data_IF_317371932944
#
_entry.id   IF_317371932944
#
_cell.length_a   1.000
_cell.length_b   1.000
_cell.length_c   1.000
_cell.angle_alpha   90.00
_cell.angle_beta   90.00
_cell.angle_gamma   90.00
#
_symmetry.space_group_name_H-M   'P 1'
#
loop_
_entity.id
_entity.type
_entity.pdbx_description
1 polymer ?
#
# COMPACT_ATOMS: atom_id res chain seq x y z
N UNK A 1 8.26 16.27 14.93
CA UNK A 1 7.69 15.77 13.67
C UNK A 1 8.63 14.51 13.03
N UNK A 2 7.77 13.73 12.32
CA UNK A 2 8.49 12.21 11.78
C UNK A 2 9.89 13.06 10.61
N UNK A 3 10.77 12.02 10.85
CA UNK A 3 11.65 12.57 9.63
C UNK A 3 11.46 11.48 8.86
N UNK A 4 10.96 12.37 7.33
CA UNK A 4 10.54 11.88 6.20
C UNK A 4 12.27 11.21 5.80
N UNK A 5 12.22 10.45 4.85
CA UNK A 5 13.35 9.50 4.14
C UNK A 5 13.01 9.33 2.86
N UNK A 6 13.94 9.24 1.91
CA UNK A 6 13.59 8.78 0.89
C UNK A 6 14.64 7.84 -0.04
N UNK A 7 14.12 6.80 -0.26
CA UNK A 7 14.71 5.71 -0.67
C UNK A 7 15.01 5.38 -2.66
N UNK A 8 15.96 5.47 -2.71
CA UNK A 8 15.73 5.61 -4.46
C UNK A 8 15.95 4.06 -5.37
N UNK A 9 14.50 4.27 -6.14
CA UNK A 9 14.47 2.79 -6.69
C UNK A 9 15.37 3.08 -8.39
N UNK A 10 15.26 1.97 -8.84
CA UNK A 10 15.82 1.63 -10.16
C UNK A 10 15.37 2.21 -11.47
N UNK A 11 13.89 2.82 -10.96
CA UNK A 11 12.94 3.55 -11.96
C UNK A 11 13.32 4.79 -12.15
N UNK A 12 14.21 5.52 -11.23
CA UNK A 12 14.16 6.82 -11.20
C UNK A 12 13.26 7.46 -10.05
N UNK A 13 12.20 6.85 -9.45
CA UNK A 13 11.76 7.64 -8.39
C UNK A 13 12.51 7.05 -6.83
N UNK A 14 11.38 6.55 -5.92
CA UNK A 14 12.16 6.88 -4.85
C UNK A 14 10.64 6.25 -3.99
N UNK A 15 10.64 5.44 -2.61
CA UNK A 15 10.01 4.64 -1.88
C UNK A 15 10.44 5.83 -0.72
N UNK A 16 8.88 6.77 -0.29
CA UNK A 16 9.10 7.81 0.86
C UNK A 16 9.19 6.58 2.28
N UNK A 17 9.91 7.29 2.99
CA UNK A 17 9.44 6.15 4.72
C UNK A 17 9.88 7.00 5.70
N UNK A 18 9.51 6.49 6.51
CA UNK A 18 9.98 7.32 8.08
C UNK A 18 10.37 5.71 9.00
N UNK A 19 11.53 6.32 9.70
CA UNK A 19 11.74 5.18 11.13
C UNK A 19 12.23 5.50 12.21
N UNK A 20 11.32 4.99 13.44
CA UNK A 20 11.65 5.09 14.51
C UNK A 20 11.56 4.21 15.69
N UNK A 21 11.50 4.69 16.99
CA UNK A 21 12.11 3.75 17.83
C UNK A 21 13.33 2.98 18.06
N UNK A 22 13.47 2.12 18.45
CA UNK A 22 15.02 1.28 18.64
C UNK A 22 14.56 -0.38 18.87
N UNK A 23 15.34 -1.05 18.77
CA UNK A 23 15.05 -2.52 18.95
C UNK A 23 15.08 -3.34 17.44
N UNK A 24 14.61 -4.57 17.75
CA UNK A 24 14.29 -5.07 16.70
C UNK A 24 12.92 -4.65 15.13
N UNK A 25 14.04 -5.09 14.26
CA UNK A 25 13.46 -3.74 12.92
C UNK A 25 12.13 -4.83 12.50
N UNK A 26 11.45 -4.07 12.58
CA UNK A 26 9.47 -3.93 11.96
C UNK A 26 9.27 -3.19 10.89
N UNK A 27 8.80 -4.15 9.78
CA UNK A 27 8.26 -3.18 8.56
C UNK A 27 6.82 -3.08 8.17
N UNK A 28 6.52 -1.68 8.01
CA UNK A 28 5.02 -1.86 7.77
C UNK A 28 4.68 -1.58 6.59
N UNK A 29 3.95 -2.21 5.53
CA UNK A 29 3.17 -2.62 4.66
C UNK A 29 1.87 -2.09 4.62
N UNK A 30 1.45 -0.92 3.96
CA UNK A 30 0.03 -0.42 3.57
C UNK A 30 -0.68 -1.24 2.43
N UNK A 31 -1.90 -0.86 2.72
CA UNK A 31 -3.13 -1.75 1.54
C UNK A 31 -2.97 -0.68 -0.21
N UNK A 32 -3.85 -1.00 -0.94
CA UNK A 32 -3.78 -0.23 -1.82
C UNK A 32 -4.28 0.67 -1.55
N UNK A 33 -4.50 1.96 -2.49
CA UNK A 33 -4.76 3.38 -2.34
C UNK A 33 -4.64 3.80 -1.25
N UNK A 34 -3.31 3.16 -0.27
CA UNK A 34 -2.84 3.96 1.50
C UNK A 34 -1.56 5.02 0.90
N UNK A 35 -1.55 5.21 2.27
CA UNK A 35 0.20 5.55 2.86
C UNK A 35 0.33 5.44 4.20
N UNK A 36 1.88 5.55 4.05
CA UNK A 36 2.49 5.78 5.78
C UNK A 36 1.38 6.04 6.87
N UNK A 37 0.53 7.43 6.42
CA UNK A 37 0.39 7.84 7.79
C UNK A 37 -0.82 7.16 8.54
N UNK A 38 -1.33 6.31 7.59
CA UNK A 38 -2.62 4.83 8.21
C UNK A 38 -1.53 4.04 9.39
N UNK A 39 -0.43 3.70 9.47
CA UNK A 39 0.20 3.72 10.56
C UNK A 39 0.38 4.34 11.58
N UNK A 40 -0.09 5.91 11.89
CA UNK A 40 0.25 6.94 12.39
C UNK A 40 -0.41 6.34 14.48
N UNK A 41 -1.66 5.36 14.05
CA UNK A 41 -2.13 5.38 15.43
C UNK A 41 -1.74 4.10 16.34
N UNK A 42 -0.60 3.30 15.38
CA UNK A 42 -0.08 1.83 16.09
C UNK A 42 1.43 2.81 16.16
N UNK A 43 2.36 3.10 15.99
CA UNK A 43 3.76 3.90 16.14
C UNK A 43 4.07 4.02 17.79
N UNK A 44 3.07 4.52 18.38
CA UNK A 44 2.83 4.62 20.02
C UNK A 44 3.39 3.66 20.57
N UNK A 45 2.89 2.67 20.39
CA UNK A 45 2.62 1.56 20.93
C UNK A 45 3.32 0.11 20.51
N UNK A 46 4.23 -0.01 19.15
CA UNK A 46 4.85 -0.25 18.11
C UNK A 46 5.94 0.05 18.53
N UNK A 47 6.59 1.15 18.67
CA UNK A 47 8.15 1.84 18.79
C UNK A 47 8.62 1.51 20.28
N UNK A 48 7.76 1.60 20.89
CA UNK A 48 8.28 0.90 22.64
C UNK A 48 9.13 -0.16 22.70
N UNK A 49 9.09 -1.33 21.37
CA UNK A 49 9.86 -2.27 21.57
C UNK A 49 10.46 -2.63 20.28
N UNK A 50 10.41 -1.86 19.12
CA UNK A 50 10.90 -2.31 17.88
C UNK A 50 11.29 -0.96 16.77
N UNK A 51 12.45 -1.27 16.44
CA UNK A 51 12.49 -0.09 15.25
C UNK A 51 11.89 -0.11 14.03
N UNK A 52 10.92 0.86 14.04
CA UNK A 52 9.19 0.78 12.85
C UNK A 52 9.77 1.20 11.63
N UNK A 53 9.99 0.93 10.63
CA UNK A 53 9.88 1.53 9.14
C UNK A 53 8.66 1.27 8.53
N UNK A 54 8.05 2.41 8.50
CA UNK A 54 6.98 2.45 7.54
C UNK A 54 6.96 3.20 6.12
N UNK A 55 6.92 2.56 5.15
CA UNK A 55 6.83 2.80 3.94
C UNK A 55 5.48 3.18 3.36
N UNK A 56 5.69 4.39 2.05
CA UNK A 56 4.59 4.24 1.20
C UNK A 56 5.15 2.85 -0.22
N UNK A 57 4.25 2.42 -0.19
CA UNK A 57 4.34 1.69 -1.49
C UNK A 57 5.10 2.23 -2.71
N UNK A 58 5.76 1.53 -3.61
CA UNK A 58 5.93 1.89 -4.43
C UNK A 58 4.73 2.82 -5.78
N UNK A 59 4.98 4.09 -5.98
CA UNK A 59 3.50 4.65 -6.70
C UNK A 59 2.49 5.15 -5.75
N UNK A 60 2.32 4.85 -4.38
CA UNK A 60 1.62 4.88 -3.23
C UNK A 60 2.19 6.33 -2.65
N UNK A 61 0.78 7.01 -1.72
CA UNK A 61 1.02 8.18 -1.11
C UNK A 61 2.04 9.69 -1.12
N UNK A 62 3.25 9.88 -0.99
CA UNK A 62 3.93 10.66 -1.75
C UNK A 62 4.93 10.04 -2.18
N UNK A 63 5.54 8.66 -2.53
CA UNK A 63 6.10 7.93 -3.13
C UNK A 63 5.94 8.17 -4.88
N UNK A 64 6.55 9.08 -5.71
CA UNK A 64 6.69 9.09 -7.28
C UNK A 64 6.44 8.37 -8.28
N UNK A 65 5.22 8.29 -9.26
CA UNK A 65 4.36 7.01 -9.99
C UNK A 65 5.86 7.55 -11.34
N UNK A 66 6.29 6.93 -11.76
CA UNK A 66 6.71 7.07 -12.79
C UNK A 66 5.80 5.95 -14.06
N UNK A 67 5.55 7.07 -15.10
CA UNK A 67 4.65 6.29 -15.94
C UNK A 67 4.47 5.63 -16.98
N UNK A 68 6.06 5.17 -17.55
CA UNK A 68 6.97 3.72 -18.21
C UNK A 68 7.53 2.63 -17.30
N UNK A 69 7.20 2.82 -15.60
CA UNK A 69 6.99 1.44 -14.94
C UNK A 69 5.73 0.88 -14.89
N UNK A 70 5.93 -0.45 -15.09
CA UNK A 70 4.92 -1.38 -14.69
C UNK A 70 5.30 -1.67 -12.99
N UNK A 71 4.15 -1.55 -12.52
CA UNK A 71 3.87 -1.51 -11.04
C UNK A 71 3.10 -2.95 -10.57
N UNK A 72 3.89 -3.71 -11.24
CA UNK A 72 3.25 -5.22 -11.24
C UNK A 72 3.85 -5.90 -9.18
N UNK A 73 3.15 -7.16 -9.26
CA UNK A 73 4.00 -8.21 -7.80
C UNK A 73 5.24 -7.92 -7.89
N UNK A 74 6.16 -8.14 -9.09
CA UNK A 74 7.52 -8.51 -9.18
C UNK A 74 8.12 -7.25 -8.96
N UNK A 75 7.91 -5.88 -9.64
CA UNK A 75 8.54 -4.91 -9.50
C UNK A 75 8.28 -4.62 -7.74
N UNK A 76 7.31 -4.07 -7.06
CA UNK A 76 6.57 -3.99 -5.62
C UNK A 76 7.86 -4.93 -5.17
N UNK A 77 7.90 -6.22 -5.35
CA UNK A 77 8.76 -7.02 -4.11
C UNK A 77 10.07 -6.55 -4.13
N UNK A 78 11.17 -6.39 -5.50
CA UNK A 78 12.30 -6.31 -5.77
C UNK A 78 12.28 -5.17 -4.88
N UNK A 79 11.56 -3.54 -5.50
CA UNK A 79 11.97 -2.45 -4.87
C UNK A 79 12.15 -2.70 -2.92
N UNK A 80 10.77 -3.43 -2.81
CA UNK A 80 10.99 -3.30 -1.50
C UNK A 80 12.56 -4.51 -0.67
N UNK A 81 12.35 -5.42 -1.37
CA UNK A 81 13.60 -6.22 -1.01
C UNK A 81 14.77 -5.56 -1.11
N UNK A 82 15.25 -4.56 -2.07
CA UNK A 82 16.56 -3.70 -2.13
C UNK A 82 16.75 -2.92 -1.41
N UNK A 83 15.24 -2.24 -0.67
CA UNK A 83 14.91 -1.60 0.46
C UNK A 83 15.11 -2.23 1.77
N UNK A 84 15.33 -2.82 2.18
CA UNK A 84 15.65 -4.15 2.97
C UNK A 84 17.07 -4.79 3.13
N UNK A 85 17.62 -4.81 2.20
CA UNK A 85 19.11 -5.33 1.63
C UNK A 85 20.06 -3.61 1.92
N UNK A 86 19.45 -2.60 1.46
CA UNK A 86 20.74 -1.69 0.84
C UNK A 86 20.60 -0.67 2.44
N UNK A 87 19.33 -1.27 3.36
CA UNK A 87 19.22 -1.07 4.95
C UNK A 87 19.62 -1.94 6.11
N UNK A 88 20.29 -2.88 4.96
CA UNK A 88 20.68 -4.25 6.05
C UNK A 88 20.07 -4.30 7.29
N UNK A 89 18.69 -4.45 7.36
CA UNK A 89 17.55 -5.10 7.64
C UNK A 89 17.87 -6.55 7.98
N UNK A 90 17.72 -7.41 9.35
CA UNK A 90 18.06 -8.44 9.58
C UNK A 90 17.46 -8.73 10.41
N UNK A 91 16.63 -10.38 11.12
CA UNK A 91 15.63 -10.69 11.97
C UNK A 91 14.41 -10.03 11.98
N UNK A 92 14.01 -9.00 10.23
CA UNK A 92 12.89 -8.55 10.29
C UNK A 92 11.44 -9.26 10.49
N UNK A 93 10.72 -7.59 11.10
CA UNK A 93 9.69 -8.74 11.13
C UNK A 93 8.98 -7.78 10.17
N UNK A 94 7.95 -8.49 9.45
CA UNK A 94 7.46 -7.44 8.64
C UNK A 94 5.72 -7.77 8.44
N UNK A 95 4.86 -6.86 8.70
CA UNK A 95 2.92 -6.86 8.92
C UNK A 95 3.11 -6.02 7.50
N UNK A 96 1.59 -6.57 6.74
CA UNK A 96 1.24 -6.10 5.84
C UNK A 96 -0.63 -6.35 6.05
N UNK A 97 -1.12 -5.61 5.18
CA UNK A 97 -2.67 -5.64 5.00
C UNK A 97 -3.00 -5.62 3.93
N UNK A 98 -3.49 -6.37 3.25
CA UNK A 98 -4.27 -6.76 1.84
C UNK A 98 -2.94 -6.53 1.01
N UNK A 99 -3.19 -5.70 0.19
CA UNK A 99 -1.75 -6.30 -0.78
C UNK A 99 -0.50 -6.45 -0.21
N UNK A 100 -0.49 -5.87 0.63
CA UNK A 100 1.35 -5.54 1.85
C UNK A 100 1.01 -6.34 2.25
N UNK A 101 0.17 -7.37 2.58
CA UNK A 101 0.37 -8.84 3.03
C UNK A 101 1.10 -10.00 2.25
N UNK A 102 0.35 -9.91 0.70
CA UNK A 102 1.16 -10.38 -0.41
C UNK A 102 2.68 -10.11 -0.68
N UNK A 103 2.87 -9.07 -0.50
CA UNK A 103 4.04 -8.71 -0.68
C UNK A 103 4.76 -9.15 0.36
N UNK A 104 4.41 -9.14 1.73
CA UNK A 104 5.12 -9.82 2.70
C UNK A 104 5.21 -11.26 2.46
N UNK A 105 4.65 -12.08 2.60
CA UNK A 105 4.69 -13.75 2.00
C UNK A 105 5.90 -13.43 0.87
N UNK A 106 5.82 -12.66 -0.35
CA UNK A 106 6.66 -13.13 -1.23
C UNK A 106 8.16 -12.42 -1.14
N UNK A 107 7.97 -11.19 -0.45
CA UNK A 107 9.66 -10.89 0.25
C UNK A 107 10.16 -12.21 1.04
N UNK A 108 9.46 -12.69 2.11
CA UNK A 108 9.65 -13.45 2.79
C UNK A 108 10.78 -14.76 1.97
N UNK A 109 9.30 -14.94 1.33
CA UNK A 109 10.18 -16.20 0.15
C UNK A 109 11.23 -16.37 -0.67
N UNK A 110 11.53 -15.03 -0.98
CA UNK A 110 12.47 -14.45 -2.03
C UNK A 110 14.20 -14.30 -0.76
N UNK A 111 13.92 -14.11 0.28
CA UNK A 111 14.60 -12.96 0.85
C UNK A 111 14.72 -13.84 2.62
N UNK A 112 14.36 -15.01 2.79
CA UNK A 112 14.24 -16.12 3.75
C UNK A 112 15.04 -15.87 5.23
N UNK A 113 16.52 -15.68 4.69
CA UNK A 113 17.35 -15.38 5.66
C UNK A 113 17.57 -14.27 6.71
N UNK A 114 16.67 -13.61 5.70
CA UNK A 114 16.67 -11.85 6.63
C UNK A 114 15.54 -11.66 7.33
N UNK A 115 14.50 -12.97 7.37
CA UNK A 115 13.03 -12.27 7.96
C UNK A 115 12.99 -13.32 9.05
N UNK A 116 12.91 -12.85 10.03
CA UNK A 116 12.11 -13.37 10.97
C UNK A 116 11.07 -13.81 11.41
N UNK A 117 9.77 -12.79 10.98
CA UNK A 117 7.93 -13.32 10.95
C UNK A 117 7.73 -12.84 9.88
N UNK A 118 6.11 -12.73 9.88
CA UNK A 118 5.80 -12.09 8.70
C UNK A 118 4.26 -12.24 9.59
N UNK A 119 3.91 -11.10 9.47
CA UNK A 119 2.48 -10.92 10.12
C UNK A 119 1.34 -10.62 9.18
N UNK A 120 0.22 -11.23 8.19
CA UNK A 120 -0.23 -10.89 7.46
C UNK A 120 -2.04 -10.55 7.54
N UNK A 121 -2.47 -9.41 7.54
CA UNK A 121 -3.83 -9.28 7.57
C UNK A 121 -4.45 -9.00 6.23
N UNK A 122 -5.86 -9.54 6.21
CA UNK A 122 -7.15 -9.80 4.97
C UNK A 122 -6.25 -9.85 3.98
N UNK A 123 -5.00 -10.46 3.49
CA UNK A 123 -4.34 -10.49 2.74
C UNK A 123 -5.13 -11.29 1.32
N UNK A 124 -5.71 -10.72 0.48
CA UNK A 124 -6.65 -11.73 -0.66
C UNK A 124 -6.01 -12.85 -1.37
N UNK A 125 -6.50 -13.44 -1.40
CA UNK A 125 -6.17 -14.71 -2.75
C UNK A 125 -6.05 -14.29 -4.30
N UNK A 126 -4.84 -14.58 -4.56
CA UNK A 126 -4.99 -14.57 -6.19
C UNK A 126 -5.76 -15.21 -7.13
N UNK A 127 -6.80 -16.42 -6.41
CA UNK A 127 -7.55 -17.42 -6.66
C UNK A 127 -8.46 -16.70 -7.01
N UNK A 128 -9.38 -17.44 -8.48
CA UNK A 128 -10.23 -16.83 -9.58
C UNK A 128 -11.43 -16.66 -8.53
N UNK A 129 -11.48 -17.01 -7.59
CA UNK A 129 -12.61 -16.66 -6.32
C UNK A 129 -12.81 -15.70 -6.01
N UNK A 130 -11.65 -14.81 -5.90
CA UNK A 130 -11.43 -13.21 -5.08
C UNK A 130 -12.48 -12.48 -6.00
N UNK A 131 -12.53 -12.34 -7.09
CA UNK A 131 -14.49 -11.96 -7.64
C UNK A 131 -15.41 -11.65 -6.26
N UNK A 132 -15.23 -12.88 -6.06
CA UNK A 132 -16.38 -13.39 -4.98
C UNK A 132 -15.98 -12.44 -3.35
N UNK A 133 -14.90 -12.62 -3.21
CA UNK A 133 -14.46 -12.53 -1.99
C UNK A 133 -14.70 -10.95 -1.95
N UNK A 134 -14.19 -10.04 -2.61
CA UNK A 134 -14.55 -8.25 -3.17
C UNK A 134 -15.68 -8.11 -2.90
N UNK A 135 -16.74 -9.20 -3.76
CA UNK A 135 -18.17 -8.68 -3.78
C UNK A 135 -18.91 -9.32 -2.46
N UNK A 136 -18.45 -9.92 -1.38
CA UNK A 136 -18.80 -9.69 -0.20
C UNK A 136 -18.48 -8.40 0.88
N UNK A 137 -17.34 -8.11 0.99
CA UNK A 137 -16.64 -6.32 0.98
C UNK A 137 -18.21 -5.55 1.15
N UNK A 138 -17.12 -4.52 0.09
CA UNK A 138 -18.11 -3.25 -0.05
C UNK A 138 -18.74 -3.42 -1.35
N UNK A 139 -19.58 -2.82 -1.75
CA UNK A 139 -20.00 -3.08 -3.01
C UNK A 139 -19.76 -1.79 -3.60
N UNK A 140 -19.66 -0.62 -2.93
CA UNK A 140 -19.35 0.71 -3.67
C UNK A 140 -17.47 0.37 -4.32
N UNK A 141 -16.98 -0.47 -3.62
CA UNK A 141 -15.09 -0.93 -4.05
C UNK A 141 -15.20 -1.64 -4.96
N UNK A 142 -16.10 -2.37 -5.11
CA UNK A 142 -16.27 -3.48 -6.16
C UNK A 142 -16.71 -3.06 -7.36
N UNK A 143 -17.43 -1.93 -7.36
CA UNK A 143 -17.77 -1.24 -8.19
C UNK A 143 -16.94 -0.13 -8.86
N UNK A 144 -16.13 0.39 -8.01
CA UNK A 144 -15.00 1.02 -8.62
C UNK A 144 -13.82 0.43 -9.33
N UNK A 145 -13.41 -0.60 -8.07
CA UNK A 145 -12.11 -1.37 -9.30
C UNK A 145 -12.68 -1.83 -10.30
N UNK A 146 -13.93 -2.59 -10.46
CA UNK A 146 -14.36 -2.99 -11.66
C UNK A 146 -14.62 -2.07 -12.78
N UNK A 147 -15.33 -0.84 -12.52
CA UNK A 147 -15.09 -0.15 -13.41
C UNK A 147 -13.71 1.01 -13.80
N UNK A 148 -13.17 0.91 -13.25
CA UNK A 148 -11.26 1.44 -13.06
C UNK A 148 -10.88 0.86 -14.03
N UNK A 149 -10.89 -0.73 -14.22
CA UNK A 149 -10.51 -1.85 -15.39
C UNK A 149 -10.89 -1.73 -16.34
N UNK A 150 -12.35 -0.93 -16.67
CA UNK A 150 -12.95 -1.19 -18.10
C UNK A 150 -11.76 -0.90 -19.49
N UNK A 151 -11.80 -1.16 -20.37
CA UNK A 151 -11.32 -0.66 -21.84
C UNK A 151 -11.80 0.60 -22.63
N UNK A 152 -10.99 1.00 -23.50
CA UNK A 152 -11.64 2.26 -23.82
C UNK A 152 -11.60 4.08 -23.20
N UNK A 153 -10.84 3.92 -22.47
CA UNK A 153 -10.51 5.31 -21.54
C UNK A 153 -11.67 5.02 -20.19
N UNK A 154 -12.95 4.32 -20.78
CA UNK A 154 -14.14 4.41 -19.57
C UNK A 154 -13.26 4.23 -18.35
N UNK A 155 -12.42 3.29 -17.88
CA UNK A 155 -11.61 3.38 -16.55
C UNK A 155 -10.94 4.42 -16.13
N UNK A 156 -10.55 5.02 -16.82
CA UNK A 156 -9.47 6.39 -16.91
C UNK A 156 -10.61 7.83 -16.40
N UNK A 157 -11.45 7.74 -17.31
CA UNK A 157 -12.84 8.29 -16.70
C UNK A 157 -13.38 8.10 -15.18
N UNK A 158 -13.58 6.63 -14.74
CA UNK A 158 -14.05 6.36 -13.38
C UNK A 158 -12.73 5.95 -12.28
N UNK A 159 -12.05 6.40 -12.64
CA UNK A 159 -10.84 6.90 -12.02
C UNK A 159 -10.49 8.31 -11.53
N UNK A 160 -11.15 9.07 -12.47
CA UNK A 160 -10.80 10.24 -12.02
C UNK A 160 -11.99 11.20 -11.45
N UNK A 161 -13.63 10.08 -11.21
CA UNK A 161 -14.46 10.16 -9.91
C UNK A 161 -14.18 9.92 -8.41
N UNK A 162 -12.99 8.94 -8.68
CA UNK A 162 -11.88 8.93 -6.97
C UNK A 162 -11.94 10.53 -6.47
N UNK A 163 -13.02 10.97 -5.24
CA UNK A 163 -12.99 11.99 -4.98
C UNK A 163 -13.21 12.06 -3.69
N UNK A 164 -13.51 13.18 -2.82
CA UNK A 164 -13.32 12.73 -0.94
C UNK A 164 -15.13 12.06 -0.54
N UNK A 165 -16.18 12.59 -1.41
CA UNK A 165 -17.21 11.70 -1.23
C UNK A 165 -16.90 9.66 -1.34
N UNK A 166 -16.19 9.69 -2.26
CA UNK A 166 -16.37 8.56 -2.39
C UNK A 166 -15.02 7.53 -2.32
N UNK A 167 -13.77 8.36 -1.76
CA UNK A 167 -13.04 7.59 -0.78
C UNK A 167 -13.47 7.66 1.03
N UNK A 168 -13.86 8.72 1.57
CA UNK A 168 -14.94 8.39 2.41
C UNK A 168 -15.66 7.32 2.42
N UNK A 169 -16.82 7.25 1.77
CA UNK A 169 -17.58 5.83 1.81
C UNK A 169 -16.92 4.82 1.93
N UNK A 170 -15.93 4.44 0.86
CA UNK A 170 -15.32 2.96 1.00
C UNK A 170 -14.29 3.04 2.03
N UNK A 171 -13.78 3.87 2.57
CA UNK A 171 -12.47 3.66 3.34
C UNK A 171 -13.70 3.44 4.92
N UNK A 172 -14.86 4.33 5.25
CA UNK A 172 -15.33 4.22 6.26
C UNK A 172 -16.29 2.67 6.35
N UNK A 173 -16.95 2.27 4.95
CA UNK A 173 -17.26 1.10 4.54
C UNK A 173 -16.66 -0.11 5.16
N UNK A 174 -15.13 -0.12 4.84
CA UNK A 174 -14.23 -1.41 5.15
C UNK A 174 -14.12 -1.58 6.86
N UNK A 175 -14.28 -0.48 7.88
CA UNK A 175 -13.69 -0.58 9.10
C UNK A 175 -15.18 -0.84 10.09
N UNK A 176 -14.89 -1.34 10.87
CA UNK A 176 -16.00 -1.80 12.13
C UNK A 176 -16.30 -0.33 12.84
N UNK A 177 -14.75 0.54 13.53
CA UNK A 177 -14.84 1.48 14.06
C UNK A 177 -14.94 2.66 13.10
N UNK A 178 -16.06 3.31 12.65
CA UNK A 178 -16.24 4.30 11.14
C UNK A 178 -15.15 5.56 11.76
N UNK A 179 -15.16 5.83 12.78
CA UNK A 179 -14.68 6.82 13.83
C UNK A 179 -13.08 7.11 13.55
N UNK A 180 -12.35 5.84 13.31
CA UNK A 180 -11.21 5.66 13.32
C UNK A 180 -10.79 6.07 11.80
N UNK A 181 -11.48 6.41 10.65
CA UNK A 181 -11.35 7.05 9.45
C UNK A 181 -11.57 8.58 9.47
N UNK A 182 -10.72 9.81 9.82
CA UNK A 182 -11.06 10.47 10.36
C UNK A 182 -11.33 11.69 8.92
N UNK A 183 -11.89 13.11 8.60
CA UNK A 183 -11.96 13.77 7.67
C UNK A 183 -10.44 13.98 6.94
N UNK A 184 -9.84 14.39 7.94
CA UNK A 184 -8.28 14.97 8.13
C UNK A 184 -7.81 13.85 6.74
N UNK A 185 -7.81 12.26 7.70
CA UNK A 185 -7.19 11.33 6.80
C UNK A 185 -7.62 11.09 5.20
N UNK A 186 -9.20 11.17 5.22
CA UNK A 186 -9.49 11.58 4.03
C UNK A 186 -9.11 12.81 3.17
N UNK A 187 -9.32 13.64 3.20
CA UNK A 187 -8.06 14.30 2.96
C UNK A 187 -7.06 14.57 2.27
N UNK A 188 -6.32 13.73 3.49
CA UNK A 188 -4.69 13.17 2.74
C UNK A 188 -4.71 12.29 1.68
N UNK A 189 -5.41 11.33 1.96
CA UNK A 189 -5.72 10.09 0.78
C UNK A 189 -6.57 10.67 -1.06
N UNK A 190 -6.80 12.26 -0.40
CA UNK A 190 -7.63 12.70 -1.90
C UNK A 190 -6.23 13.65 -2.29
N UNK A 191 -5.02 13.69 -1.93
CA UNK A 191 -4.06 14.62 -2.60
C UNK A 191 -3.17 13.64 -3.15
N UNK A 192 -3.07 12.54 -2.46
CA UNK A 192 -2.63 11.62 -4.07
C UNK A 192 -2.90 11.09 -4.84
N UNK A 193 -4.17 11.59 -4.84
CA UNK A 193 -5.14 11.26 -6.77
C UNK A 193 -4.79 11.92 -6.96
N UNK A 194 -4.24 13.49 -7.20
CA UNK A 194 -3.95 14.50 -7.94
C UNK A 194 -2.02 14.48 -8.18
N UNK A 195 -1.84 13.12 -7.80
CA UNK A 195 -0.14 13.23 -8.53
C UNK A 195 -0.31 12.51 -9.79
N UNK A 196 0.88 13.25 -10.78
CA UNK A 196 1.12 12.56 -12.11
C UNK A 196 1.11 11.01 -12.21
N UNK A 197 0.47 10.93 -13.22
CA UNK A 197 0.64 9.26 -13.03
C UNK A 197 -0.39 8.63 -12.74
N UNK A 198 -1.24 8.79 -11.41
CA UNK A 198 -2.40 8.61 -10.45
C UNK A 198 -3.16 7.46 -11.62
N UNK A 199 -3.32 8.32 -12.15
CA UNK A 199 -4.74 7.30 -13.21
C UNK A 199 -4.11 6.13 -13.57
N UNK A 200 -3.03 6.10 -14.32
CA UNK A 200 -2.10 5.17 -14.86
C UNK A 200 -2.13 3.69 -13.66
N UNK A 201 -0.97 4.68 -13.25
CA UNK A 201 -1.01 3.43 -11.75
C UNK A 201 -2.19 2.94 -10.94
N UNK A 202 -3.25 3.91 -10.85
CA UNK A 202 -4.25 2.84 -10.42
C UNK A 202 -5.37 1.79 -11.25
N UNK A 203 -5.08 2.08 -12.43
CA UNK A 203 -5.19 1.31 -13.82
C UNK A 203 -4.62 0.03 -13.81
N UNK A 204 -3.28 0.20 -13.62
CA UNK A 204 -2.11 -0.83 -13.54
C UNK A 204 -2.43 -1.92 -12.50
N UNK A 205 -2.83 -1.03 -11.21
CA UNK A 205 -3.19 -1.78 -9.92
C UNK A 205 -4.49 -2.74 -10.15
N UNK A 206 -5.74 -2.12 -10.51
CA UNK A 206 -7.06 -3.06 -10.88
C UNK A 206 -7.14 -4.06 -11.60
N UNK A 207 -5.45 -3.92 -13.05
CA UNK A 207 -5.67 -5.07 -13.76
C UNK A 207 -4.54 -6.32 -13.25
N UNK A 208 -3.80 -6.27 -12.35
CA UNK A 208 -3.13 -7.11 -11.67
C UNK A 208 -3.97 -7.66 -10.75
N UNK A 209 -5.59 -6.98 -10.02
CA UNK A 209 -6.37 -7.59 -9.48
C UNK A 209 -7.36 -8.55 -10.06
N UNK A 210 -8.13 -8.37 -11.02
CA UNK A 210 -8.89 -9.07 -11.97
C UNK A 210 -8.51 -10.05 -12.73
#
# INVERSE_FOLDING_TARGET
MQSIKKFNLSDGTFIRYTEQGSGQPLLLLHTIRNRLEYSDLLLPYLTKKFKVYVIDLPGHGDSPINKKTNYDQEFMTDSIVSFIEDLNLKNLTIVGESIGAVLAATIAKKIPSRIKKIFCFNAYDYDKRFAQGVMRGNFMATFLLFHVSLPLGLGVFFAKLESFPTLWMIFRGGVHKKSAITSEYIKLLCTSTKKPGFIYHERNLSLIHI
#
